data_IF_150536945587
#
_entry.id   IF_150536945587
#
_cell.length_a   1.000
_cell.length_b   1.000
_cell.length_c   1.000
_cell.angle_alpha   90.00
_cell.angle_beta   90.00
_cell.angle_gamma   90.00
#
_symmetry.space_group_name_H-M   'P 1'
#
loop_
_entity.id
_entity.type
_entity.pdbx_description
1 polymer ?
#
# COMPACT_ATOMS: atom_id res chain seq x y z
N UNK A 1 -3.50 32.11 -5.76
CA UNK A 1 -2.38 30.72 -4.82
C UNK A 1 -3.21 29.67 -5.50
N UNK A 2 -2.06 28.77 -5.96
CA UNK A 2 -2.13 27.60 -6.77
C UNK A 2 -2.63 26.72 -5.80
N UNK A 3 -4.04 26.00 -6.14
CA UNK A 3 -4.43 25.01 -5.02
C UNK A 3 -3.36 23.83 -4.73
N UNK A 4 -3.08 23.59 -3.21
CA UNK A 4 -2.34 22.00 -2.92
C UNK A 4 -3.00 20.84 -4.10
N UNK A 5 -1.82 20.28 -4.30
CA UNK A 5 -2.55 19.06 -5.33
C UNK A 5 -3.14 18.03 -4.50
N UNK A 6 -2.66 17.92 -3.06
CA UNK A 6 -3.83 17.30 -1.89
C UNK A 6 -5.14 17.33 -2.40
N UNK A 7 -5.08 18.86 -2.07
CA UNK A 7 -6.70 19.05 -2.07
C UNK A 7 -7.65 18.48 -3.69
N UNK A 8 -6.63 19.14 -4.34
CA UNK A 8 -7.49 18.99 -6.11
C UNK A 8 -7.47 17.26 -5.94
N UNK A 9 -6.80 16.48 -5.39
CA UNK A 9 -6.61 14.98 -5.49
C UNK A 9 -7.94 14.39 -4.64
N UNK A 10 -8.34 15.25 -3.51
CA UNK A 10 -9.76 14.82 -2.81
C UNK A 10 -11.03 15.41 -3.54
N UNK A 11 -11.01 16.94 -4.07
CA UNK A 11 -12.01 17.27 -4.92
C UNK A 11 -12.51 16.41 -6.13
N UNK A 12 -11.40 15.61 -6.64
CA UNK A 12 -11.43 14.83 -7.61
C UNK A 12 -12.28 13.29 -7.24
N UNK A 13 -11.52 13.11 -5.79
CA UNK A 13 -12.19 11.45 -5.40
C UNK A 13 -13.89 12.11 -4.82
N UNK A 14 -13.94 13.41 -4.23
CA UNK A 14 -15.29 13.45 -3.99
C UNK A 14 -16.35 13.86 -5.17
N UNK A 15 -16.01 14.33 -5.70
CA UNK A 15 -16.74 14.45 -7.33
C UNK A 15 -16.86 12.92 -7.84
N UNK A 16 -15.68 11.84 -8.27
CA UNK A 16 -16.32 10.13 -8.86
C UNK A 16 -16.84 9.68 -7.65
N UNK A 17 -17.02 9.87 -6.59
CA UNK A 17 -18.05 9.68 -5.39
C UNK A 17 -19.66 10.24 -5.82
N UNK A 18 -19.42 10.89 -6.13
CA UNK A 18 -21.20 11.89 -6.50
C UNK A 18 -21.62 12.90 -5.05
N UNK A 19 -20.62 12.97 -4.42
CA UNK A 19 -20.22 14.00 -3.33
C UNK A 19 -20.49 13.17 -1.99
N UNK A 20 -20.66 11.84 -2.42
CA UNK A 20 -20.87 10.95 -0.95
C UNK A 20 -19.37 10.43 -0.12
N UNK A 21 -18.83 11.36 0.68
CA UNK A 21 -17.58 11.91 1.50
C UNK A 21 -17.74 10.43 1.83
N UNK A 22 -18.75 10.22 2.90
CA UNK A 22 -18.49 8.98 3.81
C UNK A 22 -18.03 7.53 2.69
N UNK A 23 -18.73 7.35 1.56
CA UNK A 23 -18.48 6.49 1.22
C UNK A 23 -17.28 6.86 0.05
N UNK A 24 -16.45 7.81 0.22
CA UNK A 24 -15.12 7.86 -0.59
C UNK A 24 -14.50 7.37 0.56
N UNK A 25 -14.45 7.98 2.00
CA UNK A 25 -13.92 7.42 3.42
C UNK A 25 -13.86 5.60 3.33
N UNK A 26 -14.75 5.53 3.33
CA UNK A 26 -14.74 3.64 3.37
C UNK A 26 -13.90 2.92 2.29
N UNK A 27 -14.46 3.55 0.98
CA UNK A 27 -13.25 3.19 -0.13
C UNK A 27 -11.90 3.34 0.07
N UNK A 28 -11.53 4.24 0.13
CA UNK A 28 -9.86 4.22 1.06
C UNK A 28 -9.47 3.77 1.89
N UNK A 29 -10.28 3.70 2.96
CA UNK A 29 -9.72 2.58 4.09
C UNK A 29 -10.00 0.96 3.94
N UNK A 30 -10.57 0.60 2.83
CA UNK A 30 -10.97 -0.84 2.49
C UNK A 30 -9.63 -0.91 1.13
N UNK A 31 -9.27 0.10 0.81
CA UNK A 31 -7.86 0.17 -0.19
C UNK A 31 -6.76 -0.23 0.80
N UNK A 32 -6.74 0.57 1.56
CA UNK A 32 -5.72 0.99 2.68
C UNK A 32 -5.31 -0.41 3.45
N UNK A 33 -6.34 -1.55 3.71
CA UNK A 33 -6.52 -1.92 4.48
C UNK A 33 -6.19 -3.38 3.46
N UNK A 34 -6.36 -3.73 2.25
CA UNK A 34 -5.82 -4.25 1.16
C UNK A 34 -4.41 -4.22 1.16
N UNK A 35 -3.82 -3.18 1.02
CA UNK A 35 -2.59 -2.82 0.35
C UNK A 35 -1.68 -3.08 1.40
N UNK A 36 -2.09 -2.43 2.98
CA UNK A 36 -1.53 -3.39 4.34
C UNK A 36 -1.19 -4.70 4.23
N UNK A 37 -1.66 -5.36 3.67
CA UNK A 37 -2.02 -6.88 3.72
C UNK A 37 -0.89 -6.93 2.53
N UNK A 38 -0.85 -7.12 1.52
CA UNK A 38 0.13 -7.14 0.20
C UNK A 38 1.27 -6.77 0.96
N UNK A 39 1.87 -5.29 1.69
CA UNK A 39 2.94 -5.42 1.82
C UNK A 39 3.42 -5.98 2.62
N UNK A 40 2.02 -6.36 3.98
CA UNK A 40 3.04 -7.86 5.05
C UNK A 40 2.94 -8.90 4.46
N UNK A 41 2.86 -9.62 3.14
CA UNK A 41 3.11 -10.84 2.72
C UNK A 41 3.93 -10.65 1.93
N UNK A 42 4.09 -9.55 1.14
CA UNK A 42 5.91 -9.35 0.66
C UNK A 42 6.89 -9.27 1.48
N UNK A 43 7.17 -8.41 2.51
CA UNK A 43 7.83 -8.99 3.34
C UNK A 43 8.00 -10.12 3.67
N UNK A 44 7.13 -10.88 4.36
CA UNK A 44 7.42 -12.28 5.20
C UNK A 44 7.97 -12.79 3.91
N UNK A 45 7.19 -12.97 2.43
CA UNK A 45 8.38 -13.76 1.16
C UNK A 45 9.43 -12.99 1.28
N UNK A 46 9.78 -12.07 1.29
CA UNK A 46 11.67 -11.52 1.09
C UNK A 46 12.25 -12.05 2.41
N UNK A 47 11.70 -11.99 3.68
CA UNK A 47 12.45 -13.05 4.91
C UNK A 47 12.60 -14.31 5.17
N UNK A 48 11.61 -15.04 4.03
CA UNK A 48 11.91 -16.39 3.51
C UNK A 48 12.72 -16.41 2.50
N UNK A 49 13.37 -16.22 1.61
CA UNK A 49 13.27 -15.87 0.24
C UNK A 49 15.15 -15.41 0.87
N UNK A 50 15.62 -14.55 2.34
CA UNK A 50 17.01 -14.09 2.41
C UNK A 50 17.39 -15.26 3.30
N UNK A 51 16.39 -16.56 3.80
CA UNK A 51 16.81 -17.73 4.52
C UNK A 51 17.72 -19.44 4.09
N UNK A 52 18.26 -18.94 2.62
CA UNK A 52 18.78 -19.76 1.61
C UNK A 52 20.02 -19.65 1.31
N UNK A 53 21.27 -20.05 2.28
CA UNK A 53 22.20 -20.04 1.71
C UNK A 53 22.72 -21.17 3.17
N UNK A 54 22.55 -22.48 3.01
CA UNK A 54 23.56 -23.06 2.99
C UNK A 54 25.40 -23.11 3.07
N UNK A 55 25.64 -22.46 3.81
CA UNK A 55 27.16 -22.69 3.60
C UNK A 55 27.80 -23.77 3.46
N UNK A 56 27.96 -24.57 2.14
CA UNK A 56 28.38 -25.52 1.67
C UNK A 56 29.41 -25.32 1.32
N UNK A 57 30.95 -25.76 1.85
CA UNK A 57 32.06 -25.82 1.56
C UNK A 57 33.16 -24.65 0.79
N UNK A 58 34.04 -24.46 2.07
CA UNK A 58 35.44 -24.56 1.59
C UNK A 58 36.76 -24.92 2.55
N UNK A 59 36.54 -25.97 2.74
CA UNK A 59 38.16 -26.41 3.36
C UNK A 59 39.18 -26.07 2.69
N UNK A 60 40.04 -25.01 3.29
CA UNK A 60 41.77 -25.05 2.95
C UNK A 60 41.76 -24.61 4.74
#
# INVERSE_FOLDING_TARGET
>A
MMPDPIETDIDHIVSTCNGDLRGAVRALLLVNEQLETELQQLYAASVRGGAIRPGTGAVH
#
